data_IF_824898498694
#
_entry.id   IF_824898498694
#
_cell.length_a   1.000
_cell.length_b   1.000
_cell.length_c   1.000
_cell.angle_alpha   90.00
_cell.angle_beta   90.00
_cell.angle_gamma   90.00
#
_symmetry.space_group_name_H-M   'P 1'
#
loop_
_entity.id
_entity.type
_entity.pdbx_description
1 polymer ?
#
# COMPACT_ATOMS: atom_id res chain seq x y z
N UNK A 1 24.74 1.40 -3.13
CA UNK A 1 24.10 1.86 -4.66
C UNK A 1 24.42 2.71 -5.52
N UNK A 2 25.59 3.41 -4.97
CA UNK A 2 26.31 4.89 -5.62
C UNK A 2 27.55 3.95 -6.94
N UNK A 3 27.85 2.61 -6.02
CA UNK A 3 28.72 1.96 -6.91
C UNK A 3 28.21 1.31 -8.44
N UNK A 4 27.01 1.32 -8.62
CA UNK A 4 26.07 0.78 -9.48
C UNK A 4 26.37 1.91 -10.62
N UNK A 5 26.33 3.34 -10.23
CA UNK A 5 26.22 4.42 -11.42
C UNK A 5 24.92 4.67 -11.67
N UNK A 6 24.75 5.74 -12.26
CA UNK A 6 22.50 5.79 -12.63
C UNK A 6 22.15 6.19 -11.49
N UNK A 7 22.99 6.78 -10.94
CA UNK A 7 21.80 7.93 -9.57
C UNK A 7 20.88 8.86 -10.16
N UNK A 8 20.92 9.34 -11.40
CA UNK A 8 19.45 9.62 -11.91
C UNK A 8 18.06 9.12 -11.79
N UNK A 9 18.22 7.69 -12.05
CA UNK A 9 17.43 6.74 -12.12
C UNK A 9 17.41 5.56 -10.69
N UNK A 10 17.84 6.23 -9.31
CA UNK A 10 17.44 6.12 -8.28
C UNK A 10 16.22 5.69 -7.70
N UNK A 11 15.19 6.75 -7.61
CA UNK A 11 14.01 6.54 -8.09
C UNK A 11 12.83 5.65 -8.29
N UNK A 12 13.49 5.11 -9.44
CA UNK A 12 13.05 4.17 -10.50
C UNK A 12 13.34 2.79 -9.77
N UNK A 13 14.05 2.23 -8.53
CA UNK A 13 14.78 1.62 -7.84
C UNK A 13 13.02 0.91 -6.97
N UNK A 14 12.80 1.90 -6.09
CA UNK A 14 11.40 2.12 -5.19
C UNK A 14 9.96 2.47 -6.27
N UNK A 15 9.84 2.98 -7.36
CA UNK A 15 8.86 3.25 -8.03
C UNK A 15 8.72 1.52 -8.89
N UNK A 16 9.65 1.05 -9.21
CA UNK A 16 9.23 -0.07 -10.50
C UNK A 16 8.84 -1.18 -9.25
N UNK A 17 9.11 -1.29 -7.94
CA UNK A 17 8.35 -2.56 -7.35
C UNK A 17 7.31 -1.62 -6.62
N UNK A 18 6.67 -0.98 -6.36
CA UNK A 18 5.44 -0.46 -5.99
C UNK A 18 4.81 -0.24 -7.05
N UNK A 19 5.07 0.12 -8.31
CA UNK A 19 4.22 -0.05 -9.80
C UNK A 19 3.95 -1.35 -9.48
N UNK A 20 4.77 -2.60 -9.71
CA UNK A 20 4.68 -3.81 -10.13
C UNK A 20 3.71 -4.47 -9.11
N UNK A 21 4.24 -4.75 -7.56
CA UNK A 21 3.48 -4.51 -6.28
C UNK A 21 2.12 -4.18 -6.33
N UNK A 22 1.79 -2.81 -6.84
CA UNK A 22 0.17 -2.71 -6.46
C UNK A 22 -0.41 -3.59 -7.72
N UNK A 23 -0.27 -3.63 -9.04
CA UNK A 23 -0.63 -3.87 -10.14
C UNK A 23 -0.91 -5.21 -9.95
N UNK A 24 -0.49 -5.82 -9.24
CA UNK A 24 -0.73 -7.51 -9.75
C UNK A 24 -1.50 -7.65 -8.22
N UNK A 25 -1.73 -7.02 -7.37
CA UNK A 25 -3.04 -7.37 -6.08
C UNK A 25 -4.02 -7.71 -6.45
N UNK A 26 -5.00 -6.92 -7.64
CA UNK A 26 -6.29 -7.75 -7.92
C UNK A 26 -6.09 -9.42 -8.22
N UNK A 27 -4.98 -9.41 -9.42
CA UNK A 27 -4.79 -10.64 -10.15
C UNK A 27 -4.42 -11.37 -9.00
N UNK A 28 -3.66 -11.38 -8.04
CA UNK A 28 -2.85 -12.22 -7.05
C UNK A 28 -4.11 -12.90 -6.17
N UNK A 29 -5.37 -11.60 -5.80
CA UNK A 29 -6.54 -11.94 -5.12
C UNK A 29 -7.84 -13.38 -6.16
N UNK A 30 -7.78 -13.00 -7.16
CA UNK A 30 -9.05 -13.47 -8.56
C UNK A 30 -7.96 -15.09 -7.97
N UNK A 31 -6.62 -14.73 -8.42
CA UNK A 31 -5.99 -16.20 -8.49
C UNK A 31 -6.10 -17.30 -7.79
N UNK A 32 -6.09 -16.43 -5.85
CA UNK A 32 -6.11 -17.43 -5.17
C UNK A 32 -7.31 -17.68 -4.71
N UNK A 33 -8.43 -17.22 -5.27
CA UNK A 33 -9.97 -17.52 -5.33
C UNK A 33 -9.91 -18.56 -5.80
N UNK A 34 -9.26 -18.92 -7.18
CA UNK A 34 -9.58 -19.85 -8.08
C UNK A 34 -8.91 -20.81 -7.43
N UNK A 35 -7.16 -21.15 -7.35
CA UNK A 35 -6.16 -22.15 -7.45
C UNK A 35 -5.73 -22.48 -6.06
N UNK A 36 -6.67 -21.27 -4.73
CA UNK A 36 -6.17 -21.80 -3.66
C UNK A 36 -5.54 -20.99 -2.72
N UNK A 37 -5.15 -20.47 -1.75
CA UNK A 37 -4.99 -19.71 -0.70
C UNK A 37 -3.15 -20.17 -0.48
N UNK A 38 -2.99 -21.30 -0.16
CA UNK A 38 -1.81 -21.80 -0.09
C UNK A 38 -0.57 -21.82 -1.27
N UNK A 39 -1.23 -22.35 -2.36
CA UNK A 39 -0.62 -22.48 -3.14
C UNK A 39 0.42 -20.91 -3.88
N UNK A 40 -0.71 -20.23 -4.21
CA UNK A 40 -0.63 -18.71 -4.34
C UNK A 40 0.07 -17.65 -3.60
N UNK A 41 0.06 -18.47 -2.23
CA UNK A 41 0.74 -17.52 -1.05
C UNK A 41 2.19 -18.10 -1.56
N UNK A 42 2.58 -19.49 -1.38
CA UNK A 42 3.86 -19.62 -1.65
C UNK A 42 4.82 -19.33 -3.00
N UNK A 43 3.84 -19.14 -4.67
CA UNK A 43 4.05 -18.58 -5.43
C UNK A 43 4.32 -17.03 -5.55
N UNK A 44 3.80 -16.42 -4.57
CA UNK A 44 4.12 -14.97 -4.21
C UNK A 44 5.14 -14.88 -3.80
N UNK A 45 5.82 -15.59 -2.24
CA UNK A 45 6.85 -16.08 -1.52
C UNK A 45 7.75 -16.46 -2.83
N UNK A 46 7.65 -17.46 -3.07
CA UNK A 46 8.77 -17.56 -4.26
C UNK A 46 9.28 -16.74 -5.73
N UNK A 47 7.85 -16.02 -6.31
CA UNK A 47 8.75 -14.85 -6.73
C UNK A 47 9.54 -13.60 -6.19
N UNK A 48 8.67 -12.93 -4.67
CA UNK A 48 9.10 -12.25 -4.32
C UNK A 48 10.59 -12.29 -3.65
N UNK A 49 11.14 -13.53 -3.34
CA UNK A 49 12.69 -13.86 -2.97
C UNK A 49 13.49 -14.43 -4.41
N UNK A 50 13.19 -14.39 -5.03
CA UNK A 50 13.66 -14.09 -6.41
C UNK A 50 14.11 -13.18 -7.08
N UNK A 51 13.21 -12.12 -6.84
CA UNK A 51 13.60 -11.02 -7.62
C UNK A 51 14.52 -9.95 -6.47
N UNK A 52 14.54 -10.77 -5.16
CA UNK A 52 15.23 -10.54 -3.87
C UNK A 52 16.61 -10.80 -4.08
N UNK A 53 16.53 -11.74 -4.19
CA UNK A 53 18.12 -12.28 -4.56
C UNK A 53 18.94 -12.19 -6.00
N UNK A 54 18.15 -11.69 -6.85
CA UNK A 54 18.43 -10.89 -7.83
C UNK A 54 18.89 -9.38 -7.99
N UNK A 55 17.94 -8.77 -6.96
CA UNK A 55 18.52 -7.85 -6.66
C UNK A 55 19.44 -7.43 -6.16
N UNK A 56 20.03 -8.52 -5.29
CA UNK A 56 21.29 -8.30 -4.25
C UNK A 56 22.30 -8.93 -5.19
N UNK A 57 21.97 -9.35 -6.73
CA UNK A 57 23.19 -9.61 -7.31
C UNK A 57 23.20 -8.84 -8.31
N UNK A 58 22.68 -7.44 -8.70
CA UNK A 58 22.35 -6.90 -9.31
C UNK A 58 24.23 -6.17 -9.56
N UNK A 59 24.39 -5.80 -11.03
CA UNK A 59 25.27 -4.99 -11.68
C UNK A 59 25.62 -4.43 -11.84
N UNK A 60 24.14 -3.04 -12.40
CA UNK A 60 24.14 -1.91 -12.96
C UNK A 60 22.59 -1.53 -12.82
N UNK A 61 22.35 -0.28 -12.41
CA UNK A 61 21.06 0.44 -12.06
C UNK A 61 20.23 -0.16 -12.78
N UNK A 62 20.01 -0.51 -13.78
CA UNK A 62 18.95 -0.95 -14.80
C UNK A 62 18.89 -3.01 -14.56
N UNK A 63 19.64 -3.64 -14.17
CA UNK A 63 19.68 -4.72 -13.37
C UNK A 63 18.69 -4.81 -12.35
N UNK A 64 19.17 -3.86 -11.45
CA UNK A 64 18.16 -3.71 -9.68
C UNK A 64 17.24 -3.44 -10.20
N UNK A 65 16.40 -2.26 -11.21
CA UNK A 65 15.61 -1.70 -11.50
C UNK A 65 14.66 -2.97 -12.07
N UNK A 66 14.91 -3.56 -12.99
CA UNK A 66 14.27 -4.95 -13.76
C UNK A 66 13.93 -5.82 -12.76
N UNK A 67 14.91 -6.22 -11.50
CA UNK A 67 14.70 -7.63 -10.64
C UNK A 67 13.88 -6.71 -9.12
N UNK A 68 13.35 -5.63 -9.10
CA UNK A 68 12.86 -4.97 -8.46
C UNK A 68 11.68 -4.88 -9.05
N UNK A 69 11.47 -4.93 -10.10
CA UNK A 69 10.17 -4.80 -10.64
C UNK A 69 9.76 -6.45 -10.67
N UNK A 70 10.47 -7.43 -10.24
CA UNK A 70 10.33 -9.21 -10.48
C UNK A 70 10.04 -9.15 -8.76
N UNK A 71 10.40 -8.35 -7.81
CA UNK A 71 10.39 -8.65 -6.55
C UNK A 71 9.18 -8.11 -5.81
N UNK A 72 8.75 -7.15 -6.90
CA UNK A 72 7.04 -6.43 -6.52
C UNK A 72 5.96 -7.25 -7.09
N UNK A 73 5.94 -7.85 -8.07
CA UNK A 73 5.31 -8.44 -8.80
C UNK A 73 4.79 -10.06 -7.72
N UNK A 74 6.05 -10.04 -6.93
CA UNK A 74 5.97 -11.11 -5.69
C UNK A 74 5.10 -10.80 -4.63
N UNK A 75 5.33 -9.36 -4.04
CA UNK A 75 5.56 -8.62 -3.22
C UNK A 75 3.69 -8.81 -3.19
N UNK A 76 3.30 -8.15 -4.31
CA UNK A 76 1.82 -7.55 -4.24
C UNK A 76 1.10 -8.88 -4.14
N UNK A 77 1.16 -10.29 -4.23
CA UNK A 77 0.50 -11.34 -2.96
C UNK A 77 0.85 -11.47 -1.42
N UNK A 78 2.05 -10.95 -1.01
CA UNK A 78 2.00 -10.98 0.50
C UNK A 78 1.10 -11.16 1.39
N UNK A 79 0.81 -9.30 1.10
CA UNK A 79 -0.11 -8.75 1.98
C UNK A 79 -1.57 -9.15 1.73
N UNK A 80 -2.44 -9.15 0.88
CA UNK A 80 -3.36 -9.13 0.98
C UNK A 80 -3.83 -10.54 1.16
N UNK A 81 -2.58 -11.44 -0.19
CA UNK A 81 -3.37 -12.73 0.42
C UNK A 81 -2.83 -13.43 2.34
N UNK A 82 -1.91 -12.77 2.80
CA UNK A 82 -1.93 -13.29 3.97
C UNK A 82 -2.95 -12.80 4.61
N UNK A 83 -3.83 -11.83 4.27
CA UNK A 83 -5.18 -10.87 5.15
C UNK A 83 -6.40 -12.03 4.75
N UNK A 84 -5.94 -12.36 3.65
CA UNK A 84 -7.30 -13.26 2.72
C UNK A 84 -7.50 -14.64 3.93
N UNK A 85 -6.25 -15.16 3.89
CA UNK A 85 -5.86 -16.69 4.64
C UNK A 85 -6.25 -16.06 6.02
N UNK A 86 -6.13 -15.17 6.60
CA UNK A 86 -6.40 -14.55 7.95
C UNK A 86 -7.99 -14.76 8.05
N UNK A 87 -8.49 -14.21 6.88
CA UNK A 87 -10.06 -14.41 6.59
C UNK A 87 -10.86 -15.83 7.06
N UNK A 88 -10.26 -16.57 5.90
CA UNK A 88 -10.56 -17.70 5.86
C UNK A 88 -10.18 -18.84 7.14
N UNK A 89 -9.46 -18.75 7.99
CA UNK A 89 -9.06 -19.47 8.75
C UNK A 89 -9.40 -19.41 10.22
N UNK A 90 -9.41 -18.38 10.81
CA UNK A 90 -10.07 -17.85 12.00
C UNK A 90 -11.33 -17.07 11.84
N UNK A 91 -12.00 -17.01 13.26
CA UNK A 91 -13.25 -16.52 13.08
C UNK A 91 -13.17 -14.40 13.60
N UNK A 92 -14.10 -14.34 13.70
CA UNK A 92 -14.32 -12.86 13.63
C UNK A 92 -13.53 -11.98 14.77
N UNK A 93 -13.78 -13.24 16.06
CA UNK A 93 -12.89 -12.50 17.52
C UNK A 93 -11.34 -13.00 17.14
N UNK A 94 -11.03 -13.65 16.74
CA UNK A 94 -9.36 -14.61 16.61
C UNK A 94 -8.74 -13.58 15.19
N UNK A 95 -9.79 -12.92 13.82
CA UNK A 95 -9.39 -11.96 12.68
C UNK A 95 -8.94 -10.49 13.66
N UNK A 96 -9.65 -9.92 14.45
CA UNK A 96 -9.90 -8.81 15.14
C UNK A 96 -8.58 -9.03 16.16
N UNK A 97 -7.85 -9.68 16.65
CA UNK A 97 -6.38 -9.99 17.39
C UNK A 97 -5.45 -10.24 16.79
N UNK A 98 -5.81 -11.30 15.44
CA UNK A 98 -4.17 -11.10 14.15
C UNK A 98 -4.07 -9.88 13.74
N UNK A 99 -5.14 -9.22 13.15
CA UNK A 99 -4.82 -8.47 12.75
C UNK A 99 -4.20 -7.01 13.79
N UNK A 100 -4.71 -6.93 14.56
CA UNK A 100 -4.07 -6.32 16.37
C UNK A 100 -2.38 -6.70 15.86
N UNK A 101 -2.34 -8.03 16.02
CA UNK A 101 -0.45 -8.30 15.97
C UNK A 101 -0.11 -8.12 14.70
N UNK A 102 -0.88 -8.04 13.35
CA UNK A 102 -0.29 -7.51 12.38
C UNK A 102 -0.04 -5.99 11.95
N UNK A 103 -0.80 -5.27 12.67
CA UNK A 103 -0.39 -3.92 12.80
C UNK A 103 1.14 -3.40 14.04
N UNK A 104 0.89 -4.74 14.80
CA UNK A 104 2.07 -4.01 15.89
C UNK A 104 3.43 -4.81 15.23
N UNK A 105 3.55 -5.55 14.05
CA UNK A 105 4.52 -6.20 13.50
C UNK A 105 5.30 -5.03 12.55
N UNK A 106 4.12 -4.10 11.61
CA UNK A 106 4.40 -3.50 10.71
C UNK A 106 5.20 -1.98 11.89
N UNK A 107 4.42 -1.79 12.84
CA UNK A 107 4.65 -0.62 13.69
C UNK A 107 6.27 -0.88 14.25
N UNK A 108 6.74 -2.17 14.85
CA UNK A 108 8.17 -2.12 14.87
C UNK A 108 8.83 -2.65 13.58
N UNK A 109 8.22 -2.85 12.48
CA UNK A 109 9.32 -3.04 11.38
C UNK A 109 9.39 -1.72 10.84
N UNK A 110 8.23 -0.59 10.99
CA UNK A 110 8.99 0.85 10.84
C UNK A 110 10.02 1.76 11.34
N UNK A 111 10.48 0.89 12.93
CA UNK A 111 11.12 1.90 13.78
C UNK A 111 12.15 0.67 13.38
N UNK A 112 12.36 -0.73 13.68
CA UNK A 112 14.05 -1.02 13.21
C UNK A 112 14.15 -1.50 12.23
N UNK A 113 13.15 -1.16 10.76
CA UNK A 113 13.71 -1.38 9.23
C UNK A 113 15.24 -0.46 9.01
N UNK A 114 14.65 0.78 9.08
CA UNK A 114 15.46 2.27 9.35
C UNK A 114 16.85 2.01 9.67
N UNK A 115 16.93 1.24 10.74
CA UNK A 115 18.21 1.22 12.13
C UNK A 115 19.07 0.17 11.71
N UNK A 116 18.37 -1.16 11.05
CA UNK A 116 18.94 -2.23 10.69
C UNK A 116 19.23 -2.37 9.07
N UNK A 117 18.35 -1.16 8.36
CA UNK A 117 18.71 -1.26 6.69
C UNK A 117 20.18 -0.16 6.91
N UNK A 118 20.38 0.83 7.94
CA UNK A 118 21.11 1.50 7.85
C UNK A 118 22.82 0.58 8.13
N UNK A 119 22.49 0.12 9.55
CA UNK A 119 23.99 -0.79 10.04
C UNK A 119 24.45 -1.97 8.88
N UNK A 120 23.25 -2.86 8.39
CA UNK A 120 23.72 -3.54 7.38
C UNK A 120 24.48 -2.87 6.05
N UNK A 121 23.98 -1.64 6.02
CA UNK A 121 24.10 -1.41 4.66
C UNK A 121 25.72 -0.62 5.06
N UNK A 122 26.09 0.35 6.37
CA UNK A 122 27.39 0.68 6.69
C UNK A 122 28.08 -0.62 6.82
N UNK A 123 28.26 -1.83 7.76
CA UNK A 123 29.05 -2.79 8.09
C UNK A 123 29.42 -3.69 7.20
N UNK A 124 28.10 -4.11 6.38
CA UNK A 124 28.47 -5.29 5.20
C UNK A 124 28.26 -4.73 4.25
N UNK A 125 26.78 -4.71 3.71
CA UNK A 125 26.93 -4.14 1.60
C UNK A 125 25.44 -3.99 1.80
N UNK A 126 25.41 -2.70 1.09
CA UNK A 126 23.44 -2.80 0.23
C UNK A 126 22.86 -4.10 0.10
N UNK A 127 23.90 -5.37 -0.34
CA UNK A 127 22.90 -5.75 -1.35
C UNK A 127 22.53 -6.91 -0.03
N UNK A 128 22.84 -7.05 1.19
CA UNK A 128 22.48 -7.98 2.16
C UNK A 128 21.05 -7.58 2.47
N UNK A 129 20.45 -6.13 2.37
CA UNK A 129 19.47 -6.01 2.51
C UNK A 129 18.39 -6.60 1.58
N UNK A 130 18.64 -7.26 0.45
CA UNK A 130 17.78 -8.13 0.00
C UNK A 130 17.77 -9.18 0.28
N UNK A 131 19.11 -10.14 0.85
CA UNK A 131 19.42 -11.00 1.26
C UNK A 131 18.66 -11.97 2.60
N UNK A 132 18.48 -10.47 3.37
CA UNK A 132 17.71 -10.47 4.41
C UNK A 132 16.45 -11.27 4.36
N UNK A 133 15.93 -10.92 3.38
CA UNK A 133 14.49 -11.40 2.85
C UNK A 133 14.20 -12.85 2.78
N UNK A 134 15.55 -13.77 2.48
CA UNK A 134 15.61 -14.92 1.96
C UNK A 134 15.23 -16.08 2.87
N UNK A 135 16.04 -16.05 4.20
CA UNK A 135 15.94 -17.28 5.54
C UNK A 135 14.44 -16.27 6.05
N UNK A 136 14.26 -15.33 5.86
CA UNK A 136 12.77 -15.23 6.75
C UNK A 136 11.41 -15.92 5.31
N UNK A 137 11.75 -15.25 4.27
CA UNK A 137 10.40 -15.93 3.46
C UNK A 137 10.85 -17.49 3.13
N UNK A 138 11.53 -18.32 3.28
CA UNK A 138 11.72 -19.60 3.40
C UNK A 138 11.23 -20.04 4.47
N UNK A 139 11.35 -20.20 5.51
CA UNK A 139 10.53 -19.97 6.88
C UNK A 139 9.13 -20.13 6.96
N UNK A 140 8.71 -18.65 6.19
CA UNK A 140 7.22 -18.07 5.81
C UNK A 140 7.03 -19.56 5.25
N UNK A 141 7.29 -19.72 4.46
CA UNK A 141 6.71 -20.52 2.77
C UNK A 141 6.78 -22.47 3.43
N UNK A 142 8.45 -22.64 4.54
CA UNK A 142 8.00 -23.95 4.92
C UNK A 142 6.45 -23.49 6.09
N UNK A 143 6.38 -22.61 6.69
CA UNK A 143 5.12 -22.43 7.89
C UNK A 143 4.37 -22.70 7.31
N UNK A 144 3.37 -22.04 6.16
CA UNK A 144 2.64 -21.85 5.17
C UNK A 144 2.40 -23.73 4.60
N UNK A 145 3.29 -23.82 4.13
CA UNK A 145 3.16 -25.16 3.55
C UNK A 145 3.31 -26.31 4.33
N UNK A 146 3.49 -26.28 5.74
CA UNK A 146 3.07 -27.27 6.84
C UNK A 146 1.85 -27.20 7.37
N UNK A 147 1.19 -25.47 7.67
CA UNK A 147 0.04 -25.27 8.52
C UNK A 147 -0.67 -25.20 8.01
N UNK A 148 -0.99 -24.53 7.13
CA UNK A 148 -2.28 -24.39 5.83
C UNK A 148 -2.90 -25.71 5.10
N UNK A 149 -3.83 -26.53 5.43
CA UNK A 149 -4.85 -27.00 4.88
C UNK A 149 -5.49 -26.48 4.03
N UNK A 150 -5.60 -26.70 2.98
CA UNK A 150 -6.81 -26.61 2.20
C UNK A 150 -7.89 -28.00 1.73
N UNK A 151 -9.18 -27.41 1.52
CA UNK A 151 -9.57 -28.62 1.01
C UNK A 151 -9.78 -28.93 -0.60
N UNK A 152 -9.55 -29.82 -1.24
CA UNK A 152 -9.55 -29.87 -2.89
C UNK A 152 -10.84 -29.51 -3.13
N UNK A 153 -10.26 -28.20 -4.24
CA UNK A 153 -11.76 -27.54 -5.24
C UNK A 153 -11.86 -28.56 -6.30
N UNK A 154 -13.16 -28.69 -6.50
CA UNK A 154 -13.69 -29.12 -7.20
C UNK A 154 -13.91 -28.55 -8.87
N UNK A 155 -13.93 -27.08 -8.60
CA UNK A 155 -14.30 -26.16 -9.40
C UNK A 155 -13.08 -25.23 -10.44
N UNK A 156 -12.66 -25.34 -11.34
CA UNK A 156 -11.94 -24.93 -12.49
C UNK A 156 -12.48 -23.62 -12.68
N UNK A 157 -12.83 -22.82 -12.47
CA UNK A 157 -13.25 -21.38 -13.02
C UNK A 157 -12.49 -20.76 -14.25
N UNK A 158 -12.85 -20.57 -15.65
CA UNK A 158 -12.00 -19.95 -16.64
C UNK A 158 -11.27 -18.52 -16.14
N UNK A 159 -10.08 -18.22 -16.38
CA UNK A 159 -9.53 -16.77 -16.08
C UNK A 159 -9.50 -15.64 -17.41
N UNK A 160 -9.98 -14.94 -16.96
CA UNK A 160 -10.12 -13.72 -17.92
C UNK A 160 -8.46 -12.84 -18.37
N UNK A 161 -7.83 -13.72 -18.94
CA UNK A 161 -6.22 -13.13 -19.15
C UNK A 161 -6.52 -11.97 -19.74
N UNK A 162 -7.75 -11.56 -20.71
CA UNK A 162 -7.61 -9.88 -21.29
C UNK A 162 -8.14 -9.33 -20.66
N UNK A 163 -8.77 -9.33 -19.05
CA UNK A 163 -9.46 -8.38 -18.14
C UNK A 163 -8.01 -8.26 -17.84
N UNK A 164 -7.47 -9.33 -17.07
CA UNK A 164 -6.18 -9.14 -16.42
C UNK A 164 -4.96 -8.51 -16.70
N UNK A 165 -4.84 -8.31 -18.42
CA UNK A 165 -4.01 -8.19 -19.01
C UNK A 165 -4.42 -5.85 -19.18
N UNK A 166 -5.56 -5.85 -19.55
CA UNK A 166 -6.27 -4.92 -19.68
C UNK A 166 -6.49 -3.87 -18.25
N UNK A 167 -6.15 -4.82 -17.15
CA UNK A 167 -6.09 -3.97 -16.26
C UNK A 167 -5.02 -3.97 -15.50
N UNK A 168 -4.02 -4.37 -15.54
CA UNK A 168 -2.75 -4.39 -15.35
C UNK A 168 -1.76 -3.60 -16.13
N UNK A 169 -2.30 -3.41 -17.28
CA UNK A 169 -1.18 -1.99 -18.30
C UNK A 169 -2.10 -1.10 -17.96
N UNK A 170 -3.75 -0.80 -17.36
CA UNK A 170 -4.41 0.64 -17.60
C UNK A 170 -3.44 0.78 -15.93
N UNK A 171 -3.33 0.33 -14.55
CA UNK A 171 -2.51 0.76 -13.34
C UNK A 171 -1.56 1.39 -13.67
N UNK A 172 -0.59 0.59 -14.76
CA UNK A 172 0.68 0.27 -15.00
C UNK A 172 0.95 1.82 -15.36
N UNK A 173 0.07 2.43 -16.78
CA UNK A 173 -0.30 3.60 -17.32
C UNK A 173 -0.48 4.36 -16.06
N UNK A 174 -1.63 4.55 -15.32
CA UNK A 174 -1.51 5.11 -14.28
C UNK A 174 -0.51 5.67 -13.36
N UNK A 175 -0.18 4.55 -12.45
CA UNK A 175 1.18 4.53 -11.75
C UNK A 175 2.20 5.13 -12.79
N UNK A 176 2.48 4.96 -13.57
CA UNK A 176 3.88 5.93 -14.23
C UNK A 176 3.42 7.54 -14.58
N UNK A 177 2.11 7.77 -14.64
CA UNK A 177 2.02 9.33 -15.02
C UNK A 177 1.92 9.43 -13.37
N UNK A 178 1.34 8.90 -12.52
CA UNK A 178 1.68 9.16 -11.06
C UNK A 178 3.18 9.20 -10.91
N UNK A 179 3.80 9.10 -11.09
CA UNK A 179 5.20 8.64 -10.30
C UNK A 179 6.14 9.73 -11.18
N UNK A 180 5.86 9.78 -12.10
CA UNK A 180 6.56 10.79 -13.68
C UNK A 180 6.15 12.37 -13.30
N UNK A 181 4.94 11.97 -13.10
CA UNK A 181 4.39 13.64 -13.00
C UNK A 181 4.23 14.08 -11.56
N UNK A 182 4.40 13.42 -10.37
CA UNK A 182 4.24 13.58 -8.88
C UNK A 182 5.23 14.84 -8.47
N UNK A 183 6.07 15.03 -9.35
CA UNK A 183 7.11 16.23 -8.58
C UNK A 183 6.99 17.54 -8.78
N UNK A 184 6.42 17.95 -9.83
CA UNK A 184 5.77 19.04 -9.96
C UNK A 184 4.52 19.53 -10.69
N UNK A 185 3.77 20.66 -10.92
CA UNK A 185 2.42 20.43 -11.81
C UNK A 185 3.03 20.75 -12.93
N UNK A 186 3.60 21.28 -13.59
CA UNK A 186 4.48 21.34 -15.07
C UNK A 186 4.76 19.75 -15.55
N UNK A 187 5.07 19.10 -14.71
CA UNK A 187 5.48 17.50 -15.17
C UNK A 187 3.88 16.66 -15.20
N UNK A 188 3.43 16.99 -14.31
CA UNK A 188 2.00 16.59 -14.50
C UNK A 188 0.95 16.92 -15.29
N UNK A 189 1.13 18.07 -15.82
CA UNK A 189 0.83 18.12 -16.76
C UNK A 189 0.81 18.37 -18.68
N UNK A 190 2.37 17.87 -18.26
CA UNK A 190 3.45 17.76 -19.67
C UNK A 190 2.87 16.60 -20.67
N UNK A 191 2.98 17.47 -21.73
CA UNK A 191 1.99 16.28 -23.40
C UNK A 191 2.06 14.63 -23.22
N UNK A 192 3.86 14.39 -22.17
CA UNK A 192 3.66 13.27 -22.18
C UNK A 192 2.98 12.10 -20.86
N UNK A 193 2.43 13.38 -19.98
CA UNK A 193 1.86 12.08 -18.83
C UNK A 193 0.69 12.50 -18.79
N UNK A 194 -0.03 13.69 -20.14
CA UNK A 194 -1.22 13.51 -20.32
C UNK A 194 -1.42 12.33 -21.12
N UNK A 195 -0.40 11.84 -22.09
CA UNK A 195 -0.58 10.81 -22.89
C UNK A 195 -0.57 9.57 -22.10
N UNK A 196 0.14 9.31 -21.25
CA UNK A 196 -0.39 8.39 -20.40
C UNK A 196 -1.35 8.17 -19.34
N UNK A 197 -1.72 9.60 -18.80
CA UNK A 197 -3.09 9.68 -18.28
C UNK A 197 -4.57 8.92 -19.27
N UNK A 198 -4.54 9.78 -20.62
CA UNK A 198 -5.33 9.42 -21.67
C UNK A 198 -4.98 8.12 -22.03
N UNK A 199 -4.15 7.12 -21.80
CA UNK A 199 -3.95 5.60 -22.05
C UNK A 199 -4.13 5.01 -21.10
N UNK A 200 -4.23 5.04 -19.89
CA UNK A 200 -4.85 4.76 -18.91
C UNK A 200 -6.54 4.55 -18.56
N UNK A 201 -7.04 5.64 -18.75
CA UNK A 201 -8.32 5.65 -19.33
C UNK A 201 -8.72 5.09 -20.32
N UNK A 202 -7.98 4.82 -21.62
CA UNK A 202 -8.27 4.47 -22.43
C UNK A 202 -8.49 2.56 -22.14
N UNK A 203 -7.33 1.77 -21.78
CA UNK A 203 -7.20 0.83 -21.11
C UNK A 203 -8.47 0.90 -19.99
N UNK A 204 -8.14 1.66 -19.54
CA UNK A 204 -9.33 1.19 -18.24
C UNK A 204 -10.89 0.83 -18.50
N UNK A 205 -11.15 1.96 -19.72
CA UNK A 205 -12.47 1.64 -20.39
C UNK A 205 -12.38 0.20 -21.39
N UNK A 206 -11.50 0.10 -21.41
CA UNK A 206 -10.98 -1.24 -22.76
C UNK A 206 -11.52 -2.53 -21.55
N UNK A 207 -10.74 -2.62 -20.27
CA UNK A 207 -10.73 -3.15 -19.45
C UNK A 207 -12.23 -3.42 -18.45
N UNK A 208 -12.90 -2.51 -18.16
CA UNK A 208 -14.73 -2.36 -18.02
C UNK A 208 -15.46 -2.78 -19.13
N UNK A 209 -15.18 -2.71 -20.68
CA UNK A 209 -15.93 -3.68 -21.51
C UNK A 209 -15.54 -4.95 -21.68
N UNK A 210 -14.29 -5.56 -21.65
CA UNK A 210 -14.03 -6.93 -21.25
C UNK A 210 -14.65 -7.32 -20.45
N UNK A 211 -14.54 -6.70 -18.91
CA UNK A 211 -14.78 -7.58 -17.61
C UNK A 211 -16.31 -7.66 -17.44
N UNK A 212 -16.80 -6.72 -18.32
CA UNK A 212 -18.46 -6.40 -18.22
C UNK A 212 -19.05 -7.82 -18.97
N UNK A 213 -18.22 -8.73 -20.40
CA UNK A 213 -18.82 -9.33 -20.58
C UNK A 213 -17.93 -10.76 -20.48
N UNK A 214 -17.52 -10.81 -19.68
CA UNK A 214 -16.19 -11.64 -19.20
C UNK A 214 -17.37 -12.90 -18.37
N UNK A 215 -17.18 -14.39 -18.85
CA UNK A 215 -17.64 -15.22 -17.71
C UNK A 215 -17.09 -15.44 -16.45
N UNK A 216 -16.31 -15.02 -15.94
CA UNK A 216 -15.56 -15.16 -14.92
C UNK A 216 -14.50 -14.15 -14.33
N UNK A 217 -14.95 -12.77 -14.42
CA UNK A 217 -14.37 -11.63 -14.51
C UNK A 217 -13.42 -11.73 -13.15
N UNK A 218 -12.81 -10.85 -13.61
CA UNK A 218 -11.10 -10.88 -12.36
C UNK A 218 -11.52 -9.76 -11.43
N UNK A 219 -11.75 -8.79 -11.68
CA UNK A 219 -13.18 -8.02 -10.70
C UNK A 219 -14.46 -7.60 -10.89
N UNK A 220 -15.76 -8.82 -10.50
CA UNK A 220 -16.56 -9.07 -10.72
C UNK A 220 -17.72 -7.55 -9.84
N UNK A 221 -17.83 -7.09 -11.08
CA UNK A 221 -18.77 -5.49 -10.43
C UNK A 221 -20.32 -5.70 -9.61
N UNK A 222 -20.40 -6.67 -9.59
CA UNK A 222 -21.64 -7.39 -8.95
C UNK A 222 -21.30 -6.88 -7.58
N UNK A 223 -19.93 -7.25 -6.98
CA UNK A 223 -19.59 -6.72 -5.59
C UNK A 223 -19.39 -5.52 -5.33
N UNK A 224 -19.60 -4.48 -6.23
CA UNK A 224 -19.99 -2.98 -6.08
C UNK A 224 -21.43 -2.65 -5.74
N UNK A 225 -22.52 -3.60 -6.46
CA UNK A 225 -23.73 -3.39 -5.37
C UNK A 225 -23.69 -4.32 -4.28
N UNK A 226 -23.06 -4.46 -3.56
CA UNK A 226 -22.82 -4.63 -2.04
C UNK A 226 -22.32 -3.28 -1.30
N UNK A 227 -23.53 -2.54 -0.72
CA UNK A 227 -22.93 -0.98 -0.08
C UNK A 227 -21.84 -1.30 0.84
N UNK A 228 -21.84 -2.04 1.60
CA UNK A 228 -19.85 -2.18 2.34
C UNK A 228 -19.09 -2.50 1.62
N UNK A 229 -18.98 -3.43 0.56
CA UNK A 229 -17.83 -3.70 -0.19
C UNK A 229 -17.37 -1.90 -0.72
N UNK A 230 -18.46 -1.61 -1.90
CA UNK A 230 -18.42 -0.06 -2.19
C UNK A 230 -17.81 1.25 -1.08
N UNK A 231 -18.75 1.17 0.24
CA UNK A 231 -17.73 1.64 1.21
C UNK A 231 -16.51 1.55 1.26
N UNK A 232 -16.21 0.23 1.71
CA UNK A 232 -15.06 0.10 2.03
C UNK A 232 -14.11 0.55 1.11
N UNK A 233 -14.12 0.08 -0.16
CA UNK A 233 -13.27 0.28 -1.05
C UNK A 233 -13.13 1.76 -1.38
N UNK A 234 -13.91 2.75 -1.18
CA UNK A 234 -13.57 4.29 -1.10
C UNK A 234 -12.99 4.81 0.11
N UNK A 235 -14.11 4.30 1.35
CA UNK A 235 -12.91 4.96 2.31
C UNK A 235 -11.74 4.38 2.77
N UNK A 236 -11.06 2.71 2.05
CA UNK A 236 -10.33 2.61 1.83
C UNK A 236 -9.10 3.39 0.68
N UNK A 237 -9.62 4.09 0.09
CA UNK A 237 -8.91 4.79 -1.17
C UNK A 237 -8.24 6.21 -0.35
N UNK A 238 -9.43 6.36 0.20
CA UNK A 238 -9.28 8.23 0.84
C UNK A 238 -8.45 8.00 2.22
N UNK A 239 -8.72 6.79 2.85
CA UNK A 239 -7.52 6.25 4.17
C UNK A 239 -6.04 6.36 3.85
N UNK A 240 -5.94 5.65 2.29
CA UNK A 240 -4.75 5.69 1.95
C UNK A 240 -3.63 6.85 1.18
N UNK A 241 -4.76 8.12 0.79
CA UNK A 241 -4.75 9.25 0.49
C UNK A 241 -3.93 9.72 1.46
N UNK A 242 -4.84 9.44 3.06
CA UNK A 242 -4.18 10.80 4.50
C UNK A 242 -2.88 9.81 4.65
N UNK A 243 -3.43 8.70 4.50
CA UNK A 243 -1.92 7.30 5.39
C UNK A 243 -0.36 7.66 4.61
N UNK A 244 -0.37 7.70 3.20
CA UNK A 244 0.52 7.90 2.61
C UNK A 244 1.35 9.11 2.73
N UNK A 245 0.19 10.37 2.19
CA UNK A 245 0.31 11.92 2.42
C UNK A 245 0.93 12.48 4.04
N UNK A 246 0.37 11.98 5.30
CA UNK A 246 1.07 11.82 6.59
C UNK A 246 2.28 11.37 6.32
N UNK A 247 2.71 10.30 5.72
CA UNK A 247 4.10 9.29 5.66
C UNK A 247 5.17 10.10 5.28
N UNK A 248 4.65 10.64 4.20
CA UNK A 248 5.63 11.10 3.42
C UNK A 248 5.89 12.66 3.45
N UNK A 249 4.70 14.01 3.91
CA UNK A 249 4.48 15.46 3.73
C UNK A 249 5.07 15.79 5.39
N UNK A 250 4.52 14.95 6.39
CA UNK A 250 4.90 15.37 7.95
C UNK A 250 6.98 15.42 7.66
N UNK A 251 7.61 14.38 7.50
CA UNK A 251 8.96 14.59 7.65
C UNK A 251 9.38 15.74 6.40
N UNK A 252 8.96 16.01 5.29
CA UNK A 252 9.29 16.94 4.33
C UNK A 252 9.20 18.35 5.17
N UNK A 253 7.64 18.41 5.49
CA UNK A 253 7.42 19.54 6.37
C UNK A 253 8.69 19.86 7.10
N UNK A 254 8.70 18.95 8.40
CA UNK A 254 9.67 19.08 9.52
C UNK A 254 11.24 19.01 9.27
N UNK A 255 11.48 19.04 7.79
CA UNK A 255 12.90 19.09 7.37
C UNK A 255 12.64 20.90 6.52
N UNK A 256 12.29 20.99 5.70
CA UNK A 256 11.77 22.14 5.12
C UNK A 256 11.59 23.38 6.05
N UNK A 257 10.68 23.09 6.59
CA UNK A 257 10.12 24.19 7.54
C UNK A 257 11.02 24.66 8.94
N UNK A 258 10.79 23.36 9.69
CA UNK A 258 11.64 23.65 11.18
C UNK A 258 12.69 23.27 11.24
N UNK A 259 13.08 22.84 10.23
CA UNK A 259 15.28 22.59 10.24
C UNK A 259 15.61 21.33 10.82
N UNK A 260 14.41 20.85 11.08
CA UNK A 260 14.95 19.06 11.57
C UNK A 260 15.48 18.27 10.62
N UNK A 261 16.12 17.29 11.41
CA UNK A 261 17.35 16.83 10.78
C UNK A 261 16.73 15.45 10.61
N UNK A 262 16.86 14.57 9.44
CA UNK A 262 16.33 13.30 9.12
C UNK A 262 15.86 12.53 9.92
N UNK A 263 17.06 12.48 10.91
CA UNK A 263 16.20 11.31 12.17
C UNK A 263 15.19 12.05 12.95
N UNK A 264 15.43 13.46 13.42
CA UNK A 264 14.45 14.31 13.85
C UNK A 264 12.85 13.94 13.11
N UNK A 265 12.95 14.48 12.05
CA UNK A 265 11.85 14.23 11.14
C UNK A 265 11.38 12.80 10.91
N UNK A 266 11.67 11.42 10.33
CA UNK A 266 11.39 10.20 10.81
C UNK A 266 10.50 9.85 12.45
N UNK A 267 11.32 10.45 13.19
CA UNK A 267 10.72 10.09 14.47
C UNK A 267 9.30 10.87 15.06
N UNK A 268 9.30 11.72 13.88
CA UNK A 268 7.66 12.40 14.59
C UNK A 268 6.93 11.65 13.53
N UNK A 269 7.34 10.86 13.12
CA UNK A 269 5.75 9.60 12.72
C UNK A 269 5.43 8.76 13.83
N UNK A 270 6.16 8.38 14.73
CA UNK A 270 6.65 7.48 15.89
C UNK A 270 4.86 7.51 16.66
N UNK A 271 4.75 8.49 16.98
CA UNK A 271 3.24 9.04 17.70
C UNK A 271 1.92 8.30 17.02
N UNK A 272 2.50 8.75 15.63
CA UNK A 272 1.21 8.28 14.52
C UNK A 272 1.17 6.43 14.81
N UNK A 273 2.53 6.06 14.10
CA UNK A 273 2.45 4.81 14.42
C UNK A 273 1.84 3.75 15.96
N UNK A 274 1.90 4.40 16.95
CA UNK A 274 1.95 3.62 18.14
C UNK A 274 0.42 3.67 18.71
N UNK A 275 0.09 5.33 17.91
CA UNK A 275 -1.52 5.23 18.21
C UNK A 275 -2.17 4.66 17.12
N UNK A 276 -1.55 4.40 15.70
CA UNK A 276 -2.45 3.40 14.92
C UNK A 276 -2.50 2.09 15.38
N UNK A 277 -1.13 1.44 16.07
CA UNK A 277 -1.30 0.01 16.62
C UNK A 277 -1.71 -0.07 17.76
N UNK A 278 -2.23 0.86 18.35
CA UNK A 278 -2.98 0.68 19.89
C UNK A 278 -4.70 1.00 19.70
N UNK A 279 -4.88 1.80 18.86
CA UNK A 279 -5.95 1.72 18.18
C UNK A 279 -6.59 1.12 17.41
N UNK A 280 -5.44 0.33 16.59
CA UNK A 280 -6.11 -1.01 16.05
C UNK A 280 -6.45 -2.68 17.05
N UNK A 281 -5.72 -2.13 17.91
CA UNK A 281 -6.59 -3.12 19.12
C UNK A 281 -7.59 -2.87 19.84
N UNK A 282 -7.63 -1.41 19.92
CA UNK A 282 -8.67 -0.95 20.85
C UNK A 282 -9.76 -1.44 19.60
N UNK A 283 -9.70 -0.84 18.19
CA UNK A 283 -11.05 -0.93 17.49
C UNK A 283 -11.35 -2.52 16.61
N UNK A 284 -10.50 -3.51 17.06
CA UNK A 284 -10.76 -4.57 17.12
C UNK A 284 -11.98 -5.22 18.06
N UNK A 285 -12.11 -4.74 19.28
CA UNK A 285 -12.65 -5.13 20.64
C UNK A 285 -13.66 -4.33 20.25
N UNK A 286 -13.62 -2.98 19.62
CA UNK A 286 -15.14 -1.86 19.51
C UNK A 286 -15.61 -2.97 18.42
N UNK A 287 -15.43 -3.02 17.41
CA UNK A 287 -15.87 -3.81 16.55
C UNK A 287 -16.79 -4.75 16.83
N UNK A 288 -16.14 -5.44 17.96
CA UNK A 288 -17.13 -7.00 18.35
C UNK A 288 -18.36 -6.41 18.97
N UNK A 289 -18.31 -5.00 19.82
CA UNK A 289 -19.52 -4.69 20.86
C UNK A 289 -20.13 -3.50 19.71
N UNK A 290 -19.74 -2.84 19.40
CA UNK A 290 -20.74 -1.73 18.51
C UNK A 290 -21.08 -2.06 16.80
N UNK A 291 -20.16 -3.13 16.26
CA UNK A 291 -20.01 -3.35 14.90
C UNK A 291 -19.39 -2.02 14.19
N UNK A 292 -19.11 -2.48 12.68
CA UNK A 292 -18.60 -2.23 12.03
C UNK A 292 -18.94 -0.52 11.39
N UNK A 293 -19.94 0.01 11.55
CA UNK A 293 -20.37 1.14 11.21
C UNK A 293 -20.34 2.36 11.60
N UNK A 294 -20.19 2.26 13.11
CA UNK A 294 -20.12 3.08 14.47
C UNK A 294 -18.33 3.22 13.81
N UNK A 295 -17.61 2.36 14.69
CA UNK A 295 -16.05 1.90 14.50
C UNK A 295 -15.46 2.90 13.40
N UNK A 296 -16.06 2.54 12.06
CA UNK A 296 -15.53 3.12 10.59
C UNK A 296 -15.93 4.60 11.09
N UNK A 297 -16.87 5.43 11.05
CA UNK A 297 -17.34 6.25 11.26
C UNK A 297 -16.09 6.94 12.31
N UNK A 298 -16.29 6.46 13.44
CA UNK A 298 -15.71 7.43 14.33
C UNK A 298 -13.77 7.27 13.87
N UNK A 299 -13.21 6.50 13.42
CA UNK A 299 -12.11 6.84 12.46
C UNK A 299 -11.92 7.21 11.50
N UNK A 300 -13.08 7.60 10.79
CA UNK A 300 -13.03 8.44 9.78
C UNK A 300 -12.91 10.08 10.46
N UNK A 301 -13.73 10.14 10.84
CA UNK A 301 -13.91 11.50 11.82
C UNK A 301 -12.55 12.23 12.44
N UNK A 302 -11.88 10.67 13.01
CA UNK A 302 -10.72 11.50 13.69
C UNK A 302 -9.82 11.86 12.65
N UNK A 303 -9.58 10.48 11.64
CA UNK A 303 -8.80 11.04 10.53
C UNK A 303 -8.89 12.78 9.99
N UNK A 304 -10.47 12.87 9.58
CA UNK A 304 -10.70 14.12 9.29
C UNK A 304 -10.31 15.36 10.05
N UNK A 305 -10.40 15.17 11.58
CA UNK A 305 -10.14 16.02 12.76
C UNK A 305 -8.44 16.58 12.57
N UNK A 306 -7.80 15.28 12.77
CA UNK A 306 -6.69 14.83 12.86
C UNK A 306 -5.64 16.37 11.88
N UNK A 307 -6.19 15.85 9.91
CA UNK A 307 -5.67 16.21 9.25
C UNK A 307 -6.61 18.37 9.09
N UNK A 308 -7.80 18.43 9.70
CA UNK A 308 -8.20 19.44 9.74
C UNK A 308 -7.36 20.03 11.11
N UNK A 309 -6.78 19.97 11.98
CA UNK A 309 -5.99 20.44 13.13
C UNK A 309 -4.15 20.71 12.45
N UNK A 310 -3.79 19.59 11.88
CA UNK A 310 -2.62 19.52 11.30
C UNK A 310 -2.15 20.35 10.07
N UNK A 311 -3.47 21.15 9.46
CA UNK A 311 -3.55 22.12 8.19
C UNK A 311 -3.49 23.60 8.95
N UNK A 312 -3.87 23.99 9.87
CA UNK A 312 -3.57 24.82 10.80
C UNK A 312 -2.05 25.07 12.06
N UNK A 313 -1.35 23.80 11.64
CA UNK A 313 -0.16 23.64 11.83
C UNK A 313 1.08 24.59 11.28
N UNK A 314 1.61 25.68 12.26
CA UNK A 314 2.68 27.09 11.23
C UNK A 314 4.10 26.76 12.18
N UNK A 315 4.84 26.92 11.68
CA UNK A 315 6.43 27.04 12.26
C UNK A 315 6.54 27.50 13.70
N UNK A 316 5.21 28.56 14.17
CA UNK A 316 5.43 28.88 15.77
C UNK A 316 4.34 28.09 16.33
N UNK A 317 3.99 26.95 16.17
CA UNK A 317 3.10 26.19 16.78
C UNK A 317 4.12 25.44 17.68
N UNK A 318 3.78 25.27 18.78
CA UNK A 318 4.34 24.39 19.98
C UNK A 318 4.12 22.62 19.03
N UNK A 319 5.79 22.04 18.87
CA UNK A 319 6.20 20.55 18.47
C UNK A 319 4.79 19.53 19.03
N UNK A 320 4.43 20.30 20.36
CA UNK A 320 3.92 18.91 21.29
C UNK A 320 2.20 19.01 20.65
N UNK A 321 1.80 20.34 19.86
CA UNK A 321 0.56 19.69 19.41
C UNK A 321 0.73 18.88 17.54
N UNK A 322 1.33 19.07 17.23
CA UNK A 322 2.05 18.03 16.06
C UNK A 322 2.13 16.91 16.55
N UNK A 323 2.60 16.73 17.77
CA UNK A 323 2.44 15.17 18.22
C UNK A 323 1.02 14.71 18.79
N UNK A 324 0.12 15.65 18.90
CA UNK A 324 -0.88 15.53 19.45
C UNK A 324 -1.83 14.91 17.98
N UNK A 325 -1.69 15.59 16.94
CA UNK A 325 -2.44 16.04 15.52
C UNK A 325 -1.86 14.61 15.05
N UNK A 326 -0.82 13.95 15.30
CA UNK A 326 -0.10 12.55 14.63
C UNK A 326 -0.85 11.74 15.08
N UNK A 327 -0.72 11.92 16.48
CA UNK A 327 -1.62 10.69 17.01
C UNK A 327 -2.85 10.51 16.77
N UNK A 328 -4.19 11.56 16.61
CA UNK A 328 -5.27 11.32 16.26
C UNK A 328 -5.18 11.01 14.82
N UNK A 329 -4.27 11.43 14.09
CA UNK A 329 -4.36 10.50 12.85
C UNK A 329 -3.86 9.23 12.66
N UNK A 330 -3.13 8.73 13.79
CA UNK A 330 -2.63 7.45 13.99
C UNK A 330 -4.13 6.63 14.72
N UNK A 331 -4.94 7.12 15.23
CA UNK A 331 -6.03 6.69 16.18
C UNK A 331 -7.17 6.21 14.80
N UNK A 332 -7.53 7.26 13.76
CA UNK A 332 -8.61 7.35 12.89
C UNK A 332 -7.89 6.08 12.01
N UNK A 333 -6.90 6.47 11.63
CA UNK A 333 -6.11 5.75 10.77
C UNK A 333 -6.52 3.50 11.13
N UNK A 334 -6.25 3.40 12.58
CA UNK A 334 -5.62 2.10 13.54
C UNK A 334 -7.55 1.90 13.50
N UNK A 335 -8.86 2.37 13.99
CA UNK A 335 -9.59 2.55 13.80
C UNK A 335 -10.56 2.14 12.27
N UNK A 336 -9.94 2.70 10.94
CA UNK A 336 -10.38 2.52 9.68
C UNK A 336 -9.82 1.72 9.41
N UNK A 337 -8.62 1.21 9.17
CA UNK A 337 -7.92 0.48 8.24
C UNK A 337 -8.72 -0.92 8.88
N UNK A 338 -8.89 -1.55 10.06
CA UNK A 338 -8.61 -2.77 10.90
C UNK A 338 -10.33 -2.98 10.14
N UNK A 339 -11.49 -1.99 10.58
CA UNK A 339 -12.80 -1.96 10.49
C UNK A 339 -13.45 -2.77 8.96
N UNK A 340 -12.73 -1.45 8.00
CA UNK A 340 -13.08 -1.67 6.71
C UNK A 340 -12.73 -2.61 6.00
N UNK A 341 -11.58 -3.05 6.08
CA UNK A 341 -10.43 -4.76 6.19
C UNK A 341 -12.13 -5.84 6.74
N UNK A 342 -11.98 -5.78 7.75
CA UNK A 342 -13.42 -6.78 8.29
C UNK A 342 -14.56 -7.08 8.19
N UNK A 343 -15.10 -5.55 7.18
CA UNK A 343 -16.35 -5.15 7.41
C UNK A 343 -16.33 -5.93 5.23
N UNK A 344 -15.48 -5.75 4.75
CA UNK A 344 -15.31 -6.48 3.52
C UNK A 344 -15.24 -7.94 3.04
N UNK A 345 -14.91 -8.24 4.22
CA UNK A 345 -14.56 -9.53 4.25
C UNK A 345 -15.45 -10.51 4.70
N UNK A 346 -16.40 -9.69 6.05
CA UNK A 346 -17.68 -10.34 6.41
C UNK A 346 -19.09 -10.18 5.12
N UNK A 347 -18.80 -9.28 4.15
CA UNK A 347 -19.72 -8.62 3.19
C UNK A 347 -19.58 -9.65 2.29
N UNK A 348 -19.06 -10.92 1.83
CA UNK A 348 -18.52 -11.87 0.74
C UNK A 348 -18.55 -13.16 0.89
N UNK A 349 -18.71 -13.86 0.51
CA UNK A 349 -18.92 -15.15 0.42
C UNK A 349 -17.29 -15.41 0.53
N UNK A 350 -16.86 -16.98 0.94
CA UNK A 350 -15.50 -17.38 0.75
C UNK A 350 -14.87 -17.47 -0.76
N UNK A 351 -15.81 -18.05 -1.59
CA UNK A 351 -15.30 -17.67 -3.06
C UNK A 351 -14.76 -16.59 -3.33
N UNK A 352 -15.49 -15.54 -3.16
CA UNK A 352 -14.91 -13.92 -3.36
C UNK A 352 -14.24 -13.24 -2.28
N UNK A 353 -13.42 -14.27 -1.34
CA UNK A 353 -12.90 -13.16 0.07
C UNK A 353 -11.51 -12.70 -0.44
N UNK A 354 -10.72 -13.68 -1.32
CA UNK A 354 -8.81 -13.44 -1.86
C UNK A 354 -9.57 -12.00 -2.68
N UNK A 355 -10.86 -11.69 -3.77
CA UNK A 355 -10.74 -10.49 -4.48
C UNK A 355 -10.89 -9.13 -3.88
N UNK A 356 -12.04 -9.33 -2.92
CA UNK A 356 -12.60 -8.14 -2.23
C UNK A 356 -11.30 -8.15 -1.30
N UNK A 357 -10.86 -8.53 -0.75
CA UNK A 357 -9.68 -7.91 0.15
C UNK A 357 -8.43 -7.40 -0.72
N UNK A 358 -8.29 -8.32 -1.19
CA UNK A 358 -7.46 -7.24 -2.78
C UNK A 358 -7.57 -6.33 -3.17
N UNK A 359 -9.73 -6.20 -3.59
CA UNK A 359 -9.56 -4.33 -3.78
C UNK A 359 -9.50 -3.67 -2.58
N UNK A 360 -9.95 -4.18 -1.33
CA UNK A 360 -9.50 -2.92 -0.29
C UNK A 360 -8.25 -2.42 -0.25
N UNK A 361 -7.29 -4.16 -0.40
CA UNK A 361 -5.82 -3.12 -0.26
C UNK A 361 -5.40 -2.50 -1.36
N UNK A 362 -5.40 -2.67 -2.81
CA UNK A 362 -5.57 -1.83 -4.34
C UNK A 362 -5.85 -1.02 -3.64
N UNK A 363 -7.21 -0.13 -3.29
CA UNK A 363 -7.76 0.52 -3.46
C UNK A 363 -7.08 2.10 -2.75
N UNK A 364 -6.31 1.53 -1.29
CA UNK A 364 -5.81 1.97 -0.78
C UNK A 364 -4.71 2.74 -1.00
N UNK A 365 -3.58 1.54 -1.65
CA UNK A 365 -2.47 1.90 -2.48
C UNK A 365 -2.72 2.98 -3.39
N UNK A 366 -3.58 2.77 -4.51
CA UNK A 366 -4.04 3.09 -5.61
C UNK A 366 -4.04 4.93 -4.58
N UNK A 367 -5.31 5.13 -3.63
CA UNK A 367 -5.45 6.28 -2.93
C UNK A 367 -3.73 6.38 -2.69
N UNK A 368 -3.30 5.83 -2.08
CA UNK A 368 -1.75 6.85 -1.46
C UNK A 368 -0.70 6.92 -2.84
N UNK A 369 -1.05 6.72 -3.92
CA UNK A 369 -0.35 6.68 -4.78
C UNK A 369 -0.71 8.35 -5.32
N UNK A 370 -2.00 8.36 -5.50
CA UNK A 370 -2.85 9.31 -6.13
C UNK A 370 -2.23 10.74 -4.97
N UNK A 371 -2.60 10.50 -3.61
CA UNK A 371 -2.35 11.30 -2.96
C UNK A 371 -1.46 12.43 -2.84
N UNK A 372 -0.13 11.52 -2.65
CA UNK A 372 0.90 11.79 -2.99
C UNK A 372 1.60 12.85 -4.34
N UNK A 373 0.71 12.04 -5.30
CA UNK A 373 1.44 12.96 -6.56
C UNK A 373 0.56 14.24 -6.61
N UNK A 374 -0.94 14.16 -6.12
CA UNK A 374 -1.44 15.27 -5.71
C UNK A 374 -0.55 16.54 -4.97
N UNK A 375 -0.09 16.00 -3.74
CA UNK A 375 0.03 16.79 -2.48
C UNK A 375 1.49 17.82 -3.36
N UNK A 376 2.06 16.27 -3.95
CA UNK A 376 3.51 16.91 -4.38
C UNK A 376 3.56 18.22 -5.40
N UNK A 377 2.45 18.23 -6.49
CA UNK A 377 2.34 19.16 -7.10
C UNK A 377 1.27 20.22 -6.12
N UNK A 378 0.70 20.41 -5.37
CA UNK A 378 0.68 21.48 -4.63
C UNK A 378 0.90 21.79 -4.10
N UNK A 379 2.21 21.53 -2.99
CA UNK A 379 3.58 21.75 -2.60
C UNK A 379 4.07 22.83 -3.58
N UNK A 380 4.53 21.69 -5.13
CA UNK A 380 5.60 22.26 -5.86
C UNK A 380 4.79 23.95 -6.36
N UNK A 381 3.44 23.96 -6.83
CA UNK A 381 2.98 25.38 -7.11
C UNK A 381 3.33 26.17 -6.22
N UNK A 382 3.05 25.89 -4.82
CA UNK A 382 2.80 26.88 -3.61
C UNK A 382 4.38 27.67 -3.39
N UNK A 383 5.63 26.99 -3.54
CA UNK A 383 6.60 26.85 -3.93
C UNK A 383 7.18 28.05 -4.92
N UNK A 384 6.66 27.48 -6.05
CA UNK A 384 6.81 28.32 -7.05
C UNK A 384 6.23 30.03 -7.01
N UNK A 385 4.92 29.81 -6.29
CA UNK A 385 4.05 31.02 -6.37
C UNK A 385 4.71 31.85 -5.69
N UNK A 386 5.23 31.78 -3.90
CA UNK A 386 6.21 32.30 -3.32
C UNK A 386 7.66 32.88 -3.82
N UNK A 387 8.22 32.18 -4.25
CA UNK A 387 9.39 32.61 -4.88
C UNK A 387 9.43 33.21 -6.14
N UNK A 388 8.40 33.10 -6.80
CA UNK A 388 8.20 34.62 -7.54
C UNK A 388 8.10 35.59 -7.03
N UNK A 389 6.97 35.99 -6.06
CA UNK A 389 6.57 36.98 -4.81
C UNK A 389 7.93 37.84 -4.08
N UNK A 390 8.84 36.52 -4.04
CA UNK A 390 10.14 36.76 -2.99
C UNK A 390 11.19 37.42 -3.94
N UNK A 391 11.02 37.32 -5.45
CA UNK A 391 12.22 38.04 -6.50
C UNK A 391 11.28 39.12 -6.78
N UNK A 392 10.29 39.73 -6.87
CA UNK A 392 9.54 41.09 -7.03
C UNK A 392 10.16 41.84 -5.85
#
# INVERSE_FOLDING_TARGET
IASLGGLSHYSWVFSAYLITSTVTVPVWGKLSDIYGRRLLYQLGIAVFLLGSILSGLSTSMAHLIAFRAVQGLGAGALVPLGMTIIGDVFTLEERARMQAFFSGVWGLASVVGPVAGGFITDQLSWRWVFYINVPVGLAAALIMGLALREPKRVERPSIDYAGAAALMLSITLLMLALVEGGATLSTLTSPRNLALFAGAAVVGALFVWIESRARDPIVPFKLFRNRVVTVSVVAGFLAGVAMFGAITFVPLFAQGALGASATQAGSLLTPLMLSWVGLSIIGGRLLLKVGYRPTAIVGLALLTLGFALLSSFGRTTPRFWLYLELMIIGAGLGLTMLTLLIAVQQAVGRTQLGIATSLNQFSRSIGGAVGVAVMGAVLSAGLASHLMEAAR
#
